data_IF_679687427762
#
_entry.id   IF_679687427762
#
_cell.length_a   1.000
_cell.length_b   1.000
_cell.length_c   1.000
_cell.angle_alpha   90.00
_cell.angle_beta   90.00
_cell.angle_gamma   90.00
#
_symmetry.space_group_name_H-M   'P 1'
#
loop_
_entity.id
_entity.type
_entity.pdbx_description
1 polymer ?
#
# COMPACT_ATOMS: atom_id res chain seq x y z
N UNK A 1 -29.47 -14.60 21.25
CA UNK A 1 -28.74 -15.27 21.26
C UNK A 1 -28.36 -15.04 19.11
N UNK A 2 -29.21 -14.94 18.73
CA UNK A 2 -29.40 -14.85 17.26
C UNK A 2 -28.69 -13.48 16.67
N UNK A 3 -28.65 -12.42 17.09
CA UNK A 3 -27.65 -11.31 17.10
C UNK A 3 -26.26 -11.84 17.14
N UNK A 4 -25.75 -12.61 17.99
CA UNK A 4 -24.50 -12.47 17.68
C UNK A 4 -23.84 -13.97 17.03
N UNK A 5 -24.80 -14.89 16.35
CA UNK A 5 -24.75 -15.91 15.53
C UNK A 5 -24.85 -15.05 14.03
N UNK A 6 -25.40 -14.02 13.57
CA UNK A 6 -25.07 -13.05 12.60
C UNK A 6 -24.05 -12.40 12.49
N UNK A 7 -23.55 -11.59 13.81
CA UNK A 7 -22.15 -11.03 13.87
C UNK A 7 -20.91 -12.08 13.34
N UNK A 8 -20.71 -13.67 13.82
CA UNK A 8 -19.99 -14.26 13.89
C UNK A 8 -20.14 -14.50 12.51
N UNK A 9 -21.28 -15.31 11.81
CA UNK A 9 -21.00 -15.49 10.15
C UNK A 9 -20.56 -14.27 9.18
N UNK A 10 -20.76 -12.92 9.90
CA UNK A 10 -20.90 -11.82 9.06
C UNK A 10 -19.16 -11.53 8.94
N UNK A 11 -18.57 -11.80 10.29
CA UNK A 11 -17.15 -12.03 10.76
C UNK A 11 -16.55 -12.87 9.84
N UNK A 12 -16.83 -14.06 9.42
CA UNK A 12 -16.56 -15.24 8.93
C UNK A 12 -16.59 -15.04 7.03
N UNK A 13 -17.59 -14.10 6.59
CA UNK A 13 -17.54 -13.59 5.47
C UNK A 13 -16.95 -12.05 4.98
N UNK A 14 -17.10 -11.61 5.57
CA UNK A 14 -15.87 -10.15 5.54
C UNK A 14 -14.58 -10.54 5.97
N UNK A 15 -13.50 -10.64 5.13
CA UNK A 15 -12.48 -11.43 5.06
C UNK A 15 -11.20 -10.99 6.35
N UNK A 16 -9.99 -11.52 6.37
CA UNK A 16 -9.19 -11.42 7.36
C UNK A 16 -9.00 -9.82 7.28
N UNK A 17 -9.44 -9.19 8.88
CA UNK A 17 -9.60 -8.13 9.98
C UNK A 17 -8.35 -7.48 8.88
N UNK A 18 -8.92 -6.20 8.44
CA UNK A 18 -8.28 -5.01 7.85
C UNK A 18 -6.64 -5.02 8.62
N UNK A 19 -5.57 -5.59 8.48
CA UNK A 19 -4.02 -5.47 8.87
C UNK A 19 -4.17 -3.94 8.87
N UNK A 20 -4.14 -3.06 8.79
CA UNK A 20 -4.50 -2.20 8.83
C UNK A 20 -4.65 -1.19 10.32
N UNK A 21 -5.40 -1.74 11.10
CA UNK A 21 -5.95 -1.51 12.46
C UNK A 21 -6.68 0.28 12.44
N UNK A 22 -6.65 0.85 13.45
CA UNK A 22 -7.33 1.80 13.48
C UNK A 22 -6.85 3.23 12.57
N UNK A 23 -5.58 3.04 11.43
CA UNK A 23 -4.87 3.95 10.48
C UNK A 23 -5.61 4.36 9.18
N UNK A 24 -6.16 5.30 9.03
CA UNK A 24 -7.04 5.11 7.70
C UNK A 24 -5.40 5.33 6.69
N UNK A 25 -5.57 4.92 5.33
CA UNK A 25 -4.75 5.43 4.77
C UNK A 25 -4.64 6.59 4.34
N UNK A 26 -5.35 7.93 4.11
CA UNK A 26 -5.72 9.12 4.56
C UNK A 26 -4.84 9.86 5.33
N UNK A 27 -5.23 8.97 6.61
CA UNK A 27 -4.65 9.73 7.65
C UNK A 27 -2.63 9.57 7.79
N UNK A 28 -2.51 8.35 7.14
CA UNK A 28 -1.14 8.03 6.89
C UNK A 28 -0.52 8.46 5.58
N UNK A 29 -0.84 8.75 4.39
CA UNK A 29 -0.12 9.85 3.80
C UNK A 29 -0.23 11.52 4.06
N UNK A 30 -1.16 11.62 5.30
CA UNK A 30 -1.01 13.29 5.71
C UNK A 30 0.59 13.18 6.81
N UNK A 31 0.70 12.13 7.49
CA UNK A 31 1.61 12.34 8.27
C UNK A 31 3.22 11.97 7.23
N UNK A 32 3.02 11.20 6.07
CA UNK A 32 4.13 11.00 5.23
C UNK A 32 4.73 12.19 4.68
N UNK A 33 3.28 12.94 3.95
CA UNK A 33 3.57 13.99 3.66
C UNK A 33 4.33 15.45 4.62
N UNK A 34 3.98 14.98 5.77
CA UNK A 34 4.12 15.82 6.91
C UNK A 34 5.76 15.85 7.23
N UNK A 35 6.20 14.16 7.06
CA UNK A 35 7.42 13.95 7.14
C UNK A 35 8.42 14.34 6.27
N UNK A 36 7.78 15.00 4.82
CA UNK A 36 8.64 15.37 4.20
C UNK A 36 8.85 14.07 3.22
N UNK A 37 8.42 12.61 3.72
CA UNK A 37 8.83 11.71 2.34
C UNK A 37 8.24 11.31 1.43
N UNK A 38 8.62 11.23 0.28
CA UNK A 38 7.47 10.83 -1.25
C UNK A 38 6.11 10.44 -0.71
N UNK A 39 5.16 10.72 -1.41
CA UNK A 39 3.69 9.91 -1.36
C UNK A 39 3.32 9.23 -2.25
N UNK A 40 4.66 8.45 -2.39
CA UNK A 40 4.31 6.74 -3.28
C UNK A 40 3.49 5.82 -2.69
N UNK A 41 2.97 5.27 -3.31
CA UNK A 41 2.44 3.98 -2.85
C UNK A 41 3.11 3.13 -1.82
N UNK A 42 4.03 2.73 -1.89
CA UNK A 42 4.72 1.73 -1.59
C UNK A 42 5.68 2.32 -0.27
N UNK A 43 5.68 3.97 0.21
CA UNK A 43 5.63 4.00 1.42
C UNK A 43 4.85 4.26 2.22
N UNK A 44 3.23 4.78 1.39
CA UNK A 44 2.44 4.51 2.48
C UNK A 44 1.92 3.09 2.90
N UNK A 45 2.20 1.85 2.33
CA UNK A 45 2.13 0.66 2.31
C UNK A 45 2.84 0.20 3.65
N UNK A 46 4.25 0.39 3.37
CA UNK A 46 5.03 0.45 4.46
C UNK A 46 4.73 0.96 5.75
N UNK A 47 4.73 2.21 5.92
CA UNK A 47 4.38 2.98 6.94
C UNK A 47 3.11 2.28 7.77
N UNK A 48 1.61 1.34 6.47
CA UNK A 48 0.87 1.09 7.34
C UNK A 48 1.05 -0.09 7.97
N UNK A 49 2.26 -0.74 7.19
CA UNK A 49 2.49 -2.15 8.04
C UNK A 49 3.49 -2.22 8.63
N UNK A 50 4.09 -1.03 9.23
CA UNK A 50 4.83 -0.66 10.49
C UNK A 50 4.52 -0.54 12.21
N UNK A 51 4.81 -1.41 13.03
CA UNK A 51 4.66 -0.92 13.97
C UNK A 51 5.46 0.12 14.78
N UNK A 52 4.78 0.31 16.09
CA UNK A 52 5.43 2.01 16.56
C UNK A 52 6.42 2.00 17.01
N UNK A 53 7.45 0.76 16.39
CA UNK A 53 9.05 1.28 16.88
C UNK A 53 9.52 1.72 15.54
N UNK A 54 8.44 1.31 14.24
CA UNK A 54 9.00 1.59 12.94
C UNK A 54 9.52 0.16 12.47
N UNK A 55 9.47 -0.80 13.10
CA UNK A 55 9.95 -2.71 12.09
C UNK A 55 8.51 -2.84 11.56
N UNK A 56 8.57 -3.92 10.74
CA UNK A 56 7.55 -4.52 10.04
C UNK A 56 6.75 -5.46 11.08
N UNK A 57 5.55 -5.45 10.59
CA UNK A 57 4.81 -6.29 12.17
C UNK A 57 4.99 -7.43 11.16
N UNK A 58 5.29 -8.20 10.20
CA UNK A 58 5.21 -9.70 9.98
C UNK A 58 6.11 -10.13 9.06
N UNK A 59 5.95 -11.62 9.11
CA UNK A 59 7.37 -11.89 7.69
C UNK A 59 6.96 -11.87 6.34
N UNK A 60 5.31 -11.59 6.27
CA UNK A 60 4.96 -11.48 4.48
C UNK A 60 5.57 -9.39 4.62
N UNK A 61 5.45 -8.47 5.47
CA UNK A 61 5.86 -7.36 5.16
C UNK A 61 7.24 -6.90 4.87
N UNK A 62 7.67 -8.02 5.44
CA UNK A 62 9.63 -8.13 5.66
C UNK A 62 10.02 -8.49 4.48
N UNK A 63 9.59 -9.67 3.79
CA UNK A 63 9.72 -10.28 2.86
C UNK A 63 9.21 -9.64 1.64
N UNK A 64 8.30 -8.42 1.47
CA UNK A 64 8.07 -7.88 0.35
C UNK A 64 8.99 -6.70 0.50
N UNK A 65 9.19 -6.07 1.53
CA UNK A 65 9.96 -4.81 1.61
C UNK A 65 11.59 -5.03 0.33
N UNK A 66 11.98 -6.51 1.15
CA UNK A 66 12.78 -7.10 0.77
C UNK A 66 12.74 -7.34 -0.87
N UNK A 67 11.85 -7.54 -1.74
CA UNK A 67 11.81 -8.03 -3.29
C UNK A 67 11.56 -6.33 -3.51
N UNK A 68 10.77 -5.40 -2.73
CA UNK A 68 10.79 -4.21 -3.36
C UNK A 68 12.05 -3.45 -3.58
N UNK A 69 13.07 -3.76 -2.93
CA UNK A 69 14.38 -3.21 -2.49
C UNK A 69 14.98 -3.64 -3.86
N UNK A 70 14.92 -5.11 -3.92
CA UNK A 70 15.83 -5.60 -5.09
C UNK A 70 15.21 -4.64 -6.40
N UNK A 71 14.18 -5.32 -6.43
CA UNK A 71 13.28 -4.16 -7.62
C UNK A 71 13.61 -3.26 -7.85
N UNK A 72 13.94 -2.11 -7.37
CA UNK A 72 14.48 -0.80 -7.31
C UNK A 72 15.66 -0.53 -7.55
N UNK A 73 16.51 -1.11 -6.84
CA UNK A 73 18.16 -0.99 -6.78
C UNK A 73 18.35 -1.77 -8.58
N UNK A 74 17.90 -2.78 -9.06
CA UNK A 74 17.76 -3.42 -10.88
C UNK A 74 17.22 -2.39 -11.48
N UNK A 75 15.81 -1.71 -11.11
CA UNK A 75 15.85 -0.62 -11.96
C UNK A 75 16.31 0.62 -12.19
N UNK A 76 16.98 1.33 -10.58
CA UNK A 76 17.78 2.20 -10.73
C UNK A 76 19.13 2.28 -11.59
N UNK A 77 19.62 1.20 -11.79
CA UNK A 77 20.83 0.93 -13.01
C UNK A 77 20.38 1.46 -14.62
N UNK A 78 19.09 1.61 -14.17
CA UNK A 78 18.75 2.45 -16.13
C UNK A 78 17.77 3.41 -16.04
N UNK A 79 16.87 3.70 -14.78
CA UNK A 79 15.88 4.80 -14.76
C UNK A 79 16.31 5.59 -13.97
N UNK A 80 15.51 6.76 -13.68
CA UNK A 80 15.96 7.52 -12.29
C UNK A 80 14.59 7.03 -11.34
N UNK A 81 14.99 7.48 -10.03
CA UNK A 81 14.13 7.72 -8.92
C UNK A 81 13.28 8.32 -8.63
N UNK A 82 12.22 8.18 -9.46
CA UNK A 82 10.80 8.82 -9.68
C UNK A 82 9.46 7.89 -8.95
N UNK A 83 8.27 8.83 -8.17
CA UNK A 83 7.34 8.03 -7.74
C UNK A 83 6.83 7.30 -8.40
N UNK A 84 6.58 7.67 -10.28
CA UNK A 84 6.51 6.78 -11.08
C UNK A 84 6.94 5.12 -11.15
N UNK A 85 8.44 5.11 -11.24
CA UNK A 85 8.83 4.01 -11.09
C UNK A 85 9.01 3.10 -10.18
N UNK A 86 8.54 4.17 -8.57
CA UNK A 86 8.41 3.01 -7.02
C UNK A 86 6.99 2.45 -7.81
N UNK A 87 5.55 3.02 -7.99
CA UNK A 87 4.37 2.87 -8.05
C UNK A 87 4.25 1.75 -9.17
N UNK A 88 4.98 1.65 -9.94
CA UNK A 88 5.24 0.43 -11.07
C UNK A 88 5.52 -0.51 -10.35
N UNK A 89 6.83 -0.67 -10.15
CA UNK A 89 7.84 -1.91 -9.33
C UNK A 89 6.22 -1.91 -8.32
N UNK A 90 5.95 -1.41 -7.65
CA UNK A 90 4.93 -1.53 -6.18
C UNK A 90 4.15 -2.37 -7.31
N UNK A 91 3.26 -2.32 -8.34
CA UNK A 91 1.98 -2.98 -8.75
C UNK A 91 2.52 -4.11 -9.34
N UNK A 92 3.91 -4.04 -10.49
CA UNK A 92 4.92 -5.37 -10.37
C UNK A 92 4.97 -6.22 -9.40
N UNK A 93 4.86 -5.95 -7.91
CA UNK A 93 5.18 -7.03 -6.63
C UNK A 93 3.24 -7.06 -5.80
N UNK A 94 2.81 -6.37 -5.69
CA UNK A 94 1.49 -6.33 -5.38
C UNK A 94 0.41 -6.56 -6.25
N UNK A 95 0.59 -6.63 -7.42
CA UNK A 95 -0.24 -6.48 -8.70
C UNK A 95 -1.35 -5.24 -8.64
N UNK A 96 -1.58 -5.23 -10.17
CA UNK A 96 -2.23 -3.71 -10.64
C UNK A 96 -3.67 -3.06 -9.43
N UNK A 97 -3.95 -2.00 -10.03
CA UNK A 97 -4.61 -1.23 -8.91
C UNK A 97 -6.20 -1.98 -9.50
N UNK A 98 -7.15 -2.09 -8.57
CA UNK A 98 -8.74 -2.34 -9.21
C UNK A 98 -9.28 -1.07 -9.94
N UNK A 99 -10.56 -1.37 -10.13
CA UNK A 99 -11.11 -0.59 -10.56
C UNK A 99 -11.89 0.27 -9.87
N UNK A 100 -11.59 1.85 -9.74
CA UNK A 100 -12.37 3.29 -8.99
C UNK A 100 -11.74 2.81 -7.41
N UNK A 101 -11.00 1.86 -7.20
CA UNK A 101 -9.61 1.67 -6.08
C UNK A 101 -8.56 1.86 -6.35
N UNK A 102 -7.40 2.28 -5.72
CA UNK A 102 -6.22 2.69 -5.74
C UNK A 102 -5.61 1.97 -4.23
N UNK A 103 -5.15 1.10 -4.79
CA UNK A 103 -4.29 0.42 -3.30
C UNK A 103 -3.53 1.41 -2.70
N UNK A 104 -3.39 1.76 -0.95
CA UNK A 104 -2.60 2.53 -0.75
C UNK A 104 -2.85 3.66 -0.22
N UNK A 105 -4.20 4.51 -1.74
CA UNK A 105 -4.98 6.05 -1.60
C UNK A 105 -6.25 6.31 -1.41
N UNK A 106 -6.63 4.97 -1.41
CA UNK A 106 -8.29 5.22 -0.83
C UNK A 106 -8.91 4.96 -1.53
N UNK A 107 -10.54 4.65 -1.18
CA UNK A 107 -11.21 4.96 -2.53
C UNK A 107 -11.89 6.01 -2.74
N UNK A 108 -11.64 6.13 -4.21
CA UNK A 108 -12.17 7.94 -4.82
C UNK A 108 -11.28 8.28 -5.08
N UNK A 109 -10.08 8.26 -5.29
CA UNK A 109 -8.68 8.49 -5.93
C UNK A 109 -8.59 7.53 -7.71
N UNK A 110 -8.96 8.11 -8.44
CA UNK A 110 -9.00 7.55 -9.30
C UNK A 110 -7.64 7.43 -10.25
N UNK A 111 -6.85 6.43 -10.91
CA UNK A 111 -5.36 6.84 -11.25
C UNK A 111 -5.10 7.71 -12.52
N UNK A 112 -6.51 8.28 -12.44
CA UNK A 112 -6.66 9.59 -13.47
C UNK A 112 -6.06 11.00 -12.65
N UNK A 113 -6.32 10.67 -11.51
CA UNK A 113 -6.37 11.96 -10.73
C UNK A 113 -4.41 11.82 -10.06
N UNK A 114 -4.24 10.41 -10.04
CA UNK A 114 -2.70 10.01 -9.67
C UNK A 114 -2.14 10.93 -10.52
N UNK A 115 -2.19 11.67 -11.80
CA UNK A 115 -1.56 11.83 -13.02
C UNK A 115 0.20 11.61 -12.99
N UNK A 116 -0.23 10.94 -14.23
CA UNK A 116 1.33 10.19 -14.86
C UNK A 116 1.27 8.28 -14.30
N UNK A 117 0.23 7.71 -14.29
CA UNK A 117 0.58 6.24 -15.04
C UNK A 117 1.00 6.34 -16.48
N UNK A 118 2.39 6.61 -16.88
CA UNK A 118 2.69 6.04 -17.81
C UNK A 118 2.93 3.98 -17.53
N UNK A 119 1.70 3.80 -19.19
CA UNK A 119 2.05 2.22 -18.62
C UNK A 119 3.04 1.61 -18.37
N UNK A 120 3.47 0.92 -17.31
CA UNK A 120 5.12 0.59 -16.87
C UNK A 120 4.97 -0.37 -18.45
N UNK A 121 5.94 -0.08 -19.62
CA UNK A 121 5.76 -1.09 -20.50
C UNK A 121 6.64 -1.62 -20.48
#
# INVERSE_FOLDING_TARGET
MEAAEKNNRNREQVGPPHRTGRRSCANIRREVGAASKPIDKVSVWIEMRKDAAGNPKDKDTADFIEQFNEKIDEALVNEEDSVELRDCIFAKVVGDDGHGHIRTMGSGVTPLQLNHTKKCS
#
